data_IF_574547473130
#
_entry.id   IF_574547473130
#
_cell.length_a   1.000
_cell.length_b   1.000
_cell.length_c   1.000
_cell.angle_alpha   90.00
_cell.angle_beta   90.00
_cell.angle_gamma   90.00
#
_symmetry.space_group_name_H-M   'P 1'
#
loop_
_entity.id
_entity.type
_entity.pdbx_description
1 polymer ?
#
# COMPACT_ATOMS: atom_id res chain seq x y z
N UNK A 1 4.14 11.42 28.20
CA UNK A 1 4.43 11.25 26.60
C UNK A 1 5.43 10.46 26.01
N UNK A 2 5.30 9.23 25.61
CA UNK A 2 6.28 8.41 24.51
C UNK A 2 6.88 9.62 23.64
N UNK A 3 7.89 9.39 23.64
CA UNK A 3 8.81 10.30 22.71
C UNK A 3 8.31 9.49 21.16
N UNK A 4 8.45 10.76 20.02
CA UNK A 4 7.74 10.30 18.81
C UNK A 4 8.90 9.21 18.35
N UNK A 5 8.33 8.05 17.67
CA UNK A 5 9.21 6.83 16.98
C UNK A 5 9.15 7.36 15.33
N UNK A 6 9.90 7.18 14.77
CA UNK A 6 10.04 7.04 13.21
C UNK A 6 10.72 5.97 12.58
N UNK A 7 9.95 5.35 11.41
CA UNK A 7 10.81 4.93 10.14
C UNK A 7 10.85 5.42 8.84
N UNK A 8 12.03 5.70 8.54
CA UNK A 8 11.72 6.19 6.89
C UNK A 8 11.17 7.44 7.08
N UNK A 9 10.18 7.48 6.53
CA UNK A 9 8.93 8.71 6.29
C UNK A 9 7.73 8.60 6.99
N UNK A 10 7.47 7.71 7.96
CA UNK A 10 6.89 7.08 8.68
C UNK A 10 6.71 7.71 10.15
N UNK A 11 5.81 8.40 10.83
CA UNK A 11 6.00 8.87 12.63
C UNK A 11 4.77 8.08 13.24
N UNK A 12 5.10 7.42 14.34
CA UNK A 12 3.66 7.36 15.38
C UNK A 12 2.65 8.47 15.53
N UNK A 13 3.12 9.53 15.24
CA UNK A 13 1.73 10.56 15.37
C UNK A 13 1.03 10.98 14.04
N UNK A 14 1.27 10.16 13.02
CA UNK A 14 0.64 9.95 11.70
C UNK A 14 -0.56 9.30 11.64
N UNK A 15 -1.95 9.33 11.30
CA UNK A 15 -2.74 8.11 11.11
C UNK A 15 -2.57 7.49 9.92
N UNK A 16 -1.68 6.41 9.56
CA UNK A 16 -1.64 5.88 8.53
C UNK A 16 -2.65 4.84 7.87
N UNK A 17 -3.24 4.69 6.67
CA UNK A 17 -3.58 3.27 5.61
C UNK A 17 -2.97 3.05 4.94
N UNK A 18 -3.04 1.77 5.28
CA UNK A 18 -2.35 0.68 4.47
C UNK A 18 -2.90 -0.06 3.39
N UNK A 19 -3.41 -0.14 1.93
CA UNK A 19 -4.14 -0.34 1.05
C UNK A 19 -3.30 -1.84 0.60
N UNK A 20 -4.51 -2.39 0.31
CA UNK A 20 -4.05 -3.84 -0.22
C UNK A 20 -2.76 -4.82 0.26
N UNK A 21 -3.07 -5.13 1.51
CA UNK A 21 -1.25 -6.00 1.89
C UNK A 21 -2.22 -7.12 1.73
N UNK A 22 -0.69 -7.77 1.65
CA UNK A 22 -0.83 -9.11 0.79
C UNK A 22 -0.94 -10.08 2.18
N UNK A 23 0.10 -10.65 2.67
CA UNK A 23 0.72 -10.90 3.61
C UNK A 23 0.68 -10.04 5.41
N UNK A 24 0.34 -8.59 5.10
CA UNK A 24 0.28 -7.65 6.08
C UNK A 24 1.42 -7.87 6.84
N UNK A 25 3.03 -8.18 5.84
CA UNK A 25 4.36 -8.16 6.78
C UNK A 25 4.79 -6.67 6.71
N UNK A 26 4.33 -5.85 5.67
CA UNK A 26 4.86 -4.48 5.67
C UNK A 26 4.07 -3.28 6.92
N UNK A 27 2.43 -3.46 6.95
CA UNK A 27 2.00 -3.11 8.02
C UNK A 27 2.58 -3.71 9.50
N UNK A 28 3.02 -5.07 9.51
CA UNK A 28 3.51 -5.54 11.14
C UNK A 28 4.67 -4.88 11.20
N UNK A 29 5.56 -4.35 10.26
CA UNK A 29 6.92 -3.95 10.26
C UNK A 29 6.79 -2.37 10.73
N UNK A 30 6.46 -2.26 9.97
CA UNK A 30 6.15 -0.68 10.31
C UNK A 30 5.36 -0.49 11.98
N UNK A 31 3.85 -0.70 11.99
CA UNK A 31 3.24 -0.75 13.83
C UNK A 31 4.64 -1.09 14.58
N UNK A 32 5.06 -2.44 14.25
CA UNK A 32 6.45 -2.57 15.46
C UNK A 32 7.58 -1.52 15.45
N UNK A 33 8.15 -0.90 14.56
CA UNK A 33 8.87 0.12 14.51
C UNK A 33 8.18 1.36 15.46
N UNK A 34 7.39 1.28 15.51
CA UNK A 34 6.39 2.81 15.63
C UNK A 34 6.31 2.52 17.04
N UNK A 35 6.01 0.88 17.82
CA UNK A 35 6.14 1.07 18.91
C UNK A 35 4.38 0.95 19.24
N UNK A 36 3.52 1.25 18.22
CA UNK A 36 1.96 1.26 18.22
C UNK A 36 1.62 0.87 17.12
N UNK A 37 0.58 0.38 16.78
CA UNK A 37 -0.63 0.26 15.71
C UNK A 37 -1.88 1.13 16.12
N UNK A 38 -2.13 1.52 17.10
CA UNK A 38 -3.54 2.20 17.06
C UNK A 38 -3.53 3.39 16.18
N UNK A 39 -2.82 3.70 15.63
CA UNK A 39 -2.78 5.13 14.66
C UNK A 39 -3.01 4.92 13.47
N UNK A 40 -3.14 3.28 13.26
CA UNK A 40 -2.72 2.49 11.89
C UNK A 40 -4.24 1.93 11.40
N UNK A 41 -4.45 1.30 10.29
CA UNK A 41 -5.61 0.91 9.54
C UNK A 41 -4.67 0.31 8.40
N UNK A 42 -5.44 -1.26 8.87
CA UNK A 42 -4.58 -1.90 7.39
C UNK A 42 -5.30 -3.35 6.79
N UNK A 43 -5.47 -2.70 5.73
CA UNK A 43 -6.29 -3.55 4.52
C UNK A 43 -6.12 -4.59 3.48
N UNK A 44 -7.01 -5.61 3.00
CA UNK A 44 -6.84 -6.34 2.10
C UNK A 44 -7.81 -6.35 1.03
N UNK A 45 -7.70 -6.78 -0.08
CA UNK A 45 -8.52 -6.94 -1.16
C UNK A 45 -9.16 -8.15 -0.72
N UNK A 46 -8.29 -9.55 -0.61
CA UNK A 46 -8.94 -10.76 0.08
C UNK A 46 -9.36 -10.80 1.25
N UNK A 47 -10.42 -11.60 1.51
CA UNK A 47 -11.19 -12.06 2.73
C UNK A 47 -10.07 -12.88 3.84
N UNK A 48 -10.11 -12.56 5.02
CA UNK A 48 -9.80 -13.45 5.88
C UNK A 48 -9.37 -14.95 5.97
N UNK A 49 -10.36 -15.55 5.23
CA UNK A 49 -10.04 -16.66 4.71
C UNK A 49 -9.48 -17.11 3.65
N UNK A 50 -9.35 -15.86 2.45
CA UNK A 50 -8.47 -16.02 1.40
C UNK A 50 -7.26 -15.77 1.78
N UNK A 51 -7.06 -14.91 2.55
CA UNK A 51 -5.58 -14.45 3.18
C UNK A 51 -5.02 -15.58 3.62
N UNK A 52 -5.56 -16.52 4.72
CA UNK A 52 -5.31 -17.46 5.35
C UNK A 52 -4.96 -18.70 4.26
N UNK A 53 -5.39 -18.92 3.36
CA UNK A 53 -5.45 -19.82 2.13
C UNK A 53 -4.19 -19.42 1.08
N UNK A 54 -3.71 -18.49 1.05
CA UNK A 54 -3.21 -17.26 -0.02
C UNK A 54 -1.60 -17.90 1.17
N UNK A 55 -1.44 -17.34 2.06
CA UNK A 55 -0.43 -16.86 2.48
C UNK A 55 -0.01 -17.73 4.33
N UNK A 56 1.05 -18.44 4.34
CA UNK A 56 1.12 -19.23 5.24
C UNK A 56 1.76 -18.36 6.46
N UNK A 57 1.96 -17.33 6.86
CA UNK A 57 2.25 -15.92 7.57
C UNK A 57 1.25 -14.75 7.63
N UNK A 58 0.14 -14.82 7.00
CA UNK A 58 -0.78 -13.54 6.87
C UNK A 58 -1.82 -13.88 8.29
N UNK A 59 -1.57 -14.96 8.97
CA UNK A 59 -3.02 -14.90 9.90
C UNK A 59 -1.83 -14.60 11.31
N UNK A 60 -0.08 -15.31 11.38
CA UNK A 60 0.32 -14.26 12.47
C UNK A 60 0.57 -12.76 12.53
N UNK A 61 0.87 -11.90 11.34
CA UNK A 61 0.90 -10.84 11.07
C UNK A 61 -0.73 -10.23 11.37
N UNK A 62 -1.26 -10.37 11.32
CA UNK A 62 -2.75 -10.08 11.69
C UNK A 62 -2.90 -9.84 12.66
N UNK A 63 -2.45 -11.44 13.47
CA UNK A 63 -2.32 -11.09 14.85
C UNK A 63 -1.65 -11.08 15.56
N UNK A 64 -0.41 -10.13 15.74
CA UNK A 64 0.13 -9.06 16.15
C UNK A 64 0.03 -7.94 15.99
N UNK A 65 -0.60 -7.71 14.54
CA UNK A 65 -1.15 -6.24 14.60
C UNK A 65 -2.35 -5.66 15.30
N UNK A 66 -3.46 -6.73 15.42
CA UNK A 66 -4.55 -6.53 16.23
C UNK A 66 -3.94 -5.81 17.43
N UNK A 67 -3.18 -6.95 18.44
CA UNK A 67 -2.47 -6.96 19.71
C UNK A 67 -1.66 -5.70 19.67
N UNK A 68 -1.04 -5.08 19.05
CA UNK A 68 -0.48 -4.17 18.83
C UNK A 68 -1.53 -2.50 18.55
N UNK A 69 -2.77 -2.76 18.67
CA UNK A 69 -3.80 -1.88 18.25
C UNK A 69 -4.20 -1.92 16.98
N UNK A 70 -3.66 -2.30 16.20
CA UNK A 70 -3.80 -1.98 15.00
C UNK A 70 -5.41 -2.17 14.35
N UNK A 71 -5.90 -1.46 13.54
CA UNK A 71 -7.32 -2.12 12.80
C UNK A 71 -7.22 -2.28 11.38
N UNK A 72 -7.76 -3.59 11.42
CA UNK A 72 -7.61 -4.84 10.47
C UNK A 72 -8.60 -4.80 9.57
N UNK A 73 -8.72 -4.58 8.47
CA UNK A 73 -10.03 -4.33 7.50
C UNK A 73 -9.75 -5.39 6.27
N UNK A 74 -11.02 -6.38 5.98
CA UNK A 74 -10.92 -7.25 4.89
C UNK A 74 -11.58 -6.80 4.16
N UNK A 75 -11.58 -7.02 2.47
CA UNK A 75 -12.19 -6.71 1.64
C UNK A 75 -12.95 -5.51 1.04
N UNK A 76 -11.30 -5.13 1.07
CA UNK A 76 -11.70 -2.78 0.84
C UNK A 76 -11.15 -3.18 -0.59
N UNK A 77 -11.70 -2.79 -1.72
CA UNK A 77 -11.02 -2.35 -3.06
C UNK A 77 -10.63 -1.16 -2.85
N UNK A 78 -9.33 -0.81 -3.04
CA UNK A 78 -8.74 0.32 -3.43
C UNK A 78 -9.43 1.24 -4.43
N UNK A 79 -10.55 1.06 -5.66
CA UNK A 79 -11.03 1.78 -5.78
C UNK A 79 -12.60 2.26 -6.14
N UNK A 80 -12.90 2.35 -4.61
CA UNK A 80 -14.00 2.61 -3.59
C UNK A 80 -13.82 2.14 -2.49
N UNK A 81 -12.76 2.53 -1.77
CA UNK A 81 -12.55 2.72 -0.41
C UNK A 81 -12.69 3.61 0.12
N UNK A 82 -12.79 4.73 -0.13
CA UNK A 82 -13.40 5.88 0.33
C UNK A 82 -14.87 5.97 0.71
N UNK A 83 -15.67 5.10 0.23
CA UNK A 83 -17.04 4.70 0.13
C UNK A 83 -17.39 3.59 1.29
N UNK A 84 -15.97 2.75 1.52
CA UNK A 84 -16.22 1.61 2.46
C UNK A 84 -16.67 2.06 4.09
N UNK A 85 -17.85 1.95 4.07
CA UNK A 85 -18.45 1.97 5.16
C UNK A 85 -17.62 2.07 6.84
N UNK A 86 -16.69 1.09 6.93
CA UNK A 86 -15.34 1.36 8.23
C UNK A 86 -14.39 2.82 7.85
N UNK A 87 -13.84 3.46 6.50
CA UNK A 87 -13.15 3.86 6.29
C UNK A 87 -13.88 5.54 5.85
N UNK A 88 -15.20 5.71 5.52
CA UNK A 88 -15.54 6.83 4.98
C UNK A 88 -15.86 8.22 5.78
N UNK A 89 -15.48 7.86 6.85
CA UNK A 89 -15.56 8.99 7.35
C UNK A 89 -14.06 9.29 8.49
N UNK A 90 -13.02 8.61 7.94
CA UNK A 90 -11.62 8.72 8.41
C UNK A 90 -10.70 9.66 7.17
N UNK A 91 -10.20 10.66 7.98
CA UNK A 91 -8.72 11.21 6.77
C UNK A 91 -7.46 10.57 7.35
N UNK A 92 -6.67 10.06 6.64
CA UNK A 92 -5.10 9.97 6.73
C UNK A 92 -4.09 10.95 6.46
N UNK A 93 -2.96 10.80 7.66
CA UNK A 93 -1.78 11.75 7.21
C UNK A 93 -1.02 11.02 6.12
N UNK A 94 -1.07 9.66 6.53
CA UNK A 94 -0.12 8.65 5.35
C UNK A 94 -1.29 7.94 4.39
N UNK A 95 -1.47 7.58 3.61
CA UNK A 95 -2.24 6.40 2.48
C UNK A 95 -1.27 6.07 1.68
N UNK A 96 -1.12 4.58 1.91
CA UNK A 96 0.60 3.88 1.55
C UNK A 96 -0.76 2.32 0.37
N UNK A 97 0.33 2.45 -0.25
CA UNK A 97 -0.53 1.36 -1.68
C UNK A 97 1.32 1.01 -2.10
N UNK A 98 1.62 -0.25 -1.17
CA UNK A 98 3.29 -1.06 -1.84
C UNK A 98 2.96 -1.98 -3.29
N UNK A 99 3.52 -1.85 -4.30
CA UNK A 99 3.49 -2.68 -5.42
C UNK A 99 1.85 -3.02 -6.28
N UNK A 100 1.00 -1.81 -5.83
CA UNK A 100 -0.07 -2.32 -7.01
C UNK A 100 -0.16 -2.88 -8.07
N UNK A 101 -0.95 -4.27 -8.49
CA UNK A 101 -1.25 -4.87 -9.34
C UNK A 101 -2.81 -4.92 -9.61
N UNK A 102 -2.79 -5.63 -10.70
CA UNK A 102 -3.98 -5.64 -11.08
C UNK A 102 -4.52 -7.45 -11.25
N UNK A 103 -3.58 -8.14 -10.38
CA UNK A 103 -3.86 -9.57 -10.69
C UNK A 103 -2.82 -10.08 -12.07
N UNK A 104 -2.72 -11.28 -12.29
CA UNK A 104 -1.98 -12.11 -13.65
C UNK A 104 -2.91 -12.18 -14.44
N UNK A 105 -2.82 -11.87 -15.69
CA UNK A 105 -3.46 -12.25 -16.95
C UNK A 105 -1.90 -13.13 -18.23
N UNK A 106 -2.78 -13.78 -18.86
CA UNK A 106 -2.46 -14.62 -19.77
C UNK A 106 -1.74 -14.02 -20.44
N UNK A 107 -1.05 -12.63 -20.93
CA UNK A 107 -0.21 -12.34 -21.72
C UNK A 107 0.83 -11.50 -20.68
N UNK A 108 1.85 -11.12 -21.24
CA UNK A 108 3.12 -9.97 -20.71
C UNK A 108 2.13 -8.99 -19.84
N UNK A 109 3.64 -8.55 -18.76
CA UNK A 109 3.30 -7.39 -18.10
C UNK A 109 3.73 -6.65 -19.25
N UNK A 110 4.23 -6.52 -20.43
CA UNK A 110 4.72 -5.86 -20.90
C UNK A 110 3.38 -5.32 -22.08
N UNK A 111 2.85 -6.10 -22.11
CA UNK A 111 1.37 -5.76 -23.10
C UNK A 111 0.60 -4.74 -23.01
N UNK A 112 0.41 -3.90 -23.84
CA UNK A 112 -0.47 -2.56 -23.82
C UNK A 112 -1.39 -2.48 -22.94
N UNK A 113 -2.59 -3.99 -22.89
CA UNK A 113 -3.71 -3.98 -22.52
C UNK A 113 -3.40 -4.70 -20.84
N UNK A 114 -2.04 -5.16 -20.56
CA UNK A 114 -1.86 -5.26 -19.20
C UNK A 114 -1.23 -4.54 -18.57
N UNK A 115 -0.79 -3.36 -19.05
CA UNK A 115 -0.23 -2.23 -18.48
C UNK A 115 -1.70 -1.47 -18.18
N UNK A 116 -2.71 -0.86 -19.35
CA UNK A 116 -3.65 -0.21 -18.76
C UNK A 116 -4.38 -0.92 -17.72
N UNK A 117 -4.44 -2.01 -17.32
CA UNK A 117 -5.47 -2.37 -16.47
C UNK A 117 -5.11 -2.17 -14.88
N UNK A 118 -3.04 -2.18 -15.42
CA UNK A 118 -2.53 -1.79 -13.83
C UNK A 118 -2.58 0.03 -13.50
N UNK A 119 -2.40 0.66 -14.71
CA UNK A 119 -2.82 1.61 -14.91
C UNK A 119 -4.34 2.41 -14.22
N UNK A 120 -4.98 1.22 -14.52
CA UNK A 120 -6.95 1.29 -14.13
C UNK A 120 -6.68 1.37 -12.38
N UNK A 121 -5.94 0.37 -11.79
CA UNK A 121 -5.70 0.29 -10.42
C UNK A 121 -4.89 1.46 -9.59
N UNK A 122 -3.62 1.98 -10.59
CA UNK A 122 -3.56 2.87 -9.60
C UNK A 122 -4.26 4.14 -9.38
N UNK A 123 -4.82 4.27 -10.54
CA UNK A 123 -5.54 5.76 -10.60
C UNK A 123 -6.84 5.87 -10.00
N UNK A 124 -7.42 4.44 -9.64
CA UNK A 124 -8.73 4.41 -8.98
C UNK A 124 -8.07 4.37 -7.41
N UNK A 125 -7.21 4.33 -7.05
CA UNK A 125 -6.32 4.13 -5.65
C UNK A 125 -6.06 5.64 -5.40
N UNK A 126 -5.33 6.10 -6.45
CA UNK A 126 -4.97 7.69 -6.57
C UNK A 126 -6.66 8.78 -6.08
N UNK A 127 -7.66 8.45 -7.06
CA UNK A 127 -8.98 9.09 -6.62
C UNK A 127 -9.57 8.94 -5.59
N UNK A 128 -9.29 7.92 -5.23
CA UNK A 128 -9.97 7.54 -3.63
C UNK A 128 -9.18 8.22 -2.76
N UNK A 129 -7.96 8.25 -2.75
CA UNK A 129 -7.04 8.82 -1.61
C UNK A 129 -7.10 10.08 -1.34
N UNK A 130 -7.75 10.79 -2.84
CA UNK A 130 -7.90 12.34 -2.04
C UNK A 130 -9.05 12.52 -1.45
N UNK A 131 -9.28 12.00 -1.58
CA UNK A 131 -10.95 12.18 -0.95
C UNK A 131 -10.76 11.71 0.69
N UNK A 132 -9.52 11.20 1.01
CA UNK A 132 -9.32 10.59 2.07
C UNK A 132 -8.01 11.47 3.14
N UNK A 133 -6.82 12.57 2.55
CA UNK A 133 -6.18 12.78 2.96
C UNK A 133 -6.52 14.08 3.92
N UNK A 134 -5.94 13.68 4.86
CA UNK A 134 -5.80 15.41 5.69
C UNK A 134 -5.11 16.68 5.18
N UNK A 135 -5.65 17.54 5.16
CA UNK A 135 -4.52 18.96 4.82
C UNK A 135 -3.01 18.71 4.56
N UNK A 136 -2.54 18.71 5.13
CA UNK A 136 -0.80 18.12 4.84
C UNK A 136 -0.90 16.22 4.57
N UNK A 137 -1.66 15.85 4.37
CA UNK A 137 -1.54 14.44 4.00
C UNK A 137 -1.06 14.28 2.79
N UNK A 138 -0.21 12.99 2.94
CA UNK A 138 0.71 12.17 1.65
C UNK A 138 -0.03 11.28 1.29
N UNK A 139 -0.07 10.95 -0.36
CA UNK A 139 -0.09 9.44 -0.63
C UNK A 139 1.05 8.59 -1.24
N UNK A 140 1.61 7.82 -0.34
CA UNK A 140 2.79 6.74 -0.79
C UNK A 140 2.14 5.98 -1.70
N UNK A 141 3.11 5.67 -3.03
CA UNK A 141 3.11 4.09 -3.64
C UNK A 141 4.45 4.01 -3.81
N UNK A 142 4.60 2.66 -3.36
CA UNK A 142 5.91 2.24 -3.44
C UNK A 142 6.06 1.02 -5.08
N UNK A 143 6.66 1.46 -5.81
CA UNK A 143 6.78 0.85 -7.06
C UNK A 143 7.95 0.36 -8.02
N UNK A 144 8.61 -0.74 -9.06
CA UNK A 144 9.32 -0.35 -9.51
C UNK A 144 9.53 0.18 -10.79
N UNK A 145 10.51 0.39 -10.69
CA UNK A 145 10.87 1.85 -11.60
C UNK A 145 11.93 1.66 -13.17
N UNK A 146 11.58 0.37 -13.31
CA UNK A 146 12.40 -0.20 -14.83
C UNK A 146 11.34 -0.94 -15.57
N UNK A 147 11.56 -0.95 -17.11
CA UNK A 147 10.85 -1.43 -17.53
C UNK A 147 10.32 -2.75 -17.50
N UNK A 148 9.24 -3.15 -17.59
CA UNK A 148 7.93 -2.49 -18.28
C UNK A 148 7.35 -1.46 -17.17
N UNK A 149 7.49 -1.57 -15.74
CA UNK A 149 6.68 -0.90 -14.68
C UNK A 149 6.82 0.43 -14.67
N UNK A 150 7.71 1.47 -15.42
CA UNK A 150 7.70 2.48 -16.10
C UNK A 150 6.75 2.65 -16.89
N UNK A 151 6.49 1.94 -17.63
CA UNK A 151 5.65 2.50 -18.22
C UNK A 151 4.19 3.23 -17.82
N UNK A 152 3.98 2.40 -16.44
CA UNK A 152 2.78 2.96 -16.00
C UNK A 152 2.56 4.15 -15.42
N UNK A 153 3.76 5.05 -15.64
CA UNK A 153 3.99 6.56 -16.08
C UNK A 153 2.67 7.04 -14.30
N UNK A 154 3.31 6.64 -13.28
CA UNK A 154 2.69 7.07 -11.98
C UNK A 154 2.08 7.93 -11.64
N UNK A 155 3.41 8.97 -12.24
CA UNK A 155 3.37 10.33 -11.64
C UNK A 155 2.32 11.12 -12.67
N UNK A 156 2.34 10.93 -13.68
CA UNK A 156 1.19 11.29 -14.53
C UNK A 156 -0.16 10.97 -14.55
N UNK A 157 -0.40 9.49 -13.47
CA UNK A 157 -2.31 9.38 -13.20
C UNK A 157 -2.02 9.94 -11.63
N UNK A 158 -1.21 10.65 -11.28
CA UNK A 158 -1.21 11.26 -9.63
C UNK A 158 -1.90 12.82 -10.04
N UNK A 159 -1.04 12.92 -11.01
CA UNK A 159 -1.55 14.86 -11.48
C UNK A 159 -2.67 14.78 -12.13
N UNK A 160 -2.95 13.51 -13.32
CA UNK A 160 -5.05 13.63 -13.57
C UNK A 160 -5.20 13.55 -12.34
N UNK A 161 -5.29 13.13 -11.32
CA UNK A 161 -6.25 13.12 -10.73
C UNK A 161 -6.13 13.99 -9.26
N UNK A 162 -5.08 15.76 -9.50
CA UNK A 162 -5.03 16.57 -8.73
C UNK A 162 -4.16 16.51 -7.87
N UNK A 163 -2.91 15.60 -7.80
CA UNK A 163 -1.95 15.22 -7.09
C UNK A 163 -0.77 15.72 -7.60
N UNK A 164 0.00 16.42 -6.95
CA UNK A 164 1.68 16.78 -7.23
C UNK A 164 2.48 15.70 -6.50
N UNK A 165 3.52 15.49 -7.24
CA UNK A 165 4.47 14.98 -6.83
C UNK A 165 5.58 15.77 -5.57
N UNK A 166 5.44 15.16 -4.38
CA UNK A 166 6.14 16.02 -3.13
C UNK A 166 8.04 15.22 -3.35
N UNK A 167 8.08 14.25 -3.61
CA UNK A 167 9.36 13.21 -3.52
C UNK A 167 9.04 11.97 -3.86
N UNK A 168 10.58 11.39 -4.55
CA UNK A 168 10.82 10.41 -4.72
C UNK A 168 11.98 9.72 -4.55
N UNK A 169 11.72 8.57 -3.30
CA UNK A 169 12.98 7.92 -2.89
C UNK A 169 12.79 6.74 -3.01
N UNK A 170 14.23 5.78 -3.00
CA UNK A 170 14.65 4.49 -3.31
C UNK A 170 14.09 3.96 -2.49
N UNK A 171 13.61 2.54 -2.16
CA UNK A 171 12.88 1.84 -1.74
C UNK A 171 13.71 0.20 -1.22
N UNK A 172 14.03 -0.02 -0.45
CA UNK A 172 14.90 -0.85 0.07
C UNK A 172 13.98 -2.15 1.04
N UNK A 173 13.66 -3.03 0.45
CA UNK A 173 12.55 -3.77 1.69
C UNK A 173 13.95 -4.16 2.81
N UNK A 174 15.07 -4.02 2.80
CA UNK A 174 16.07 -3.85 4.05
C UNK A 174 15.29 -2.73 5.56
N UNK A 175 15.20 -1.90 4.72
CA UNK A 175 14.43 -0.25 5.34
C UNK A 175 13.34 -1.08 6.90
N UNK A 176 12.71 -2.15 6.09
CA UNK A 176 11.40 -2.20 7.24
C UNK A 176 11.78 -3.84 7.57
N UNK A 177 12.11 -3.70 8.66
CA UNK A 177 12.21 -5.34 9.35
C UNK A 177 11.25 -6.61 9.61
N UNK A 178 11.55 -7.46 9.12
CA UNK A 178 10.20 -8.77 8.80
C UNK A 178 9.40 -8.60 7.62
N UNK A 179 9.72 -7.19 6.98
CA UNK A 179 8.57 -7.04 5.58
C UNK A 179 9.31 -8.23 4.48
N UNK A 180 8.36 -9.06 3.96
CA UNK A 180 8.63 -10.05 2.94
C UNK A 180 7.28 -9.20 1.65
N UNK A 181 7.97 -8.77 0.69
CA UNK A 181 7.14 -8.99 -0.08
C UNK A 181 6.42 -10.30 -1.13
N UNK A 182 5.16 -10.05 -1.37
CA UNK A 182 4.17 -11.54 -1.64
C UNK A 182 3.46 -11.29 -3.24
N UNK A 183 3.74 -11.66 -4.13
CA UNK A 183 3.09 -12.26 -5.60
C UNK A 183 1.86 -11.44 -5.73
N UNK A 184 0.51 -11.85 -4.60
CA UNK A 184 -0.69 -11.22 -4.54
C UNK A 184 -1.33 -12.42 -4.79
N UNK A 185 -1.47 -13.23 -6.08
CA UNK A 185 -2.18 -14.41 -6.82
C UNK A 185 -1.48 -15.22 -7.52
N UNK A 186 -2.27 -16.16 -7.52
CA UNK A 186 -2.21 -17.51 -8.48
C UNK A 186 -1.30 -18.35 -7.35
N UNK A 187 -0.71 -19.25 -8.32
CA UNK A 187 -0.56 -20.77 -7.26
C UNK A 187 0.93 -20.25 -6.28
N UNK A 188 1.33 -19.33 -7.09
CA UNK A 188 2.51 -18.73 -6.29
C UNK A 188 2.06 -17.40 -5.38
N UNK A 189 1.60 -16.95 -5.04
CA UNK A 189 0.77 -15.73 -4.35
C UNK A 189 2.15 -15.87 -3.14
N UNK A 190 1.72 -16.70 -2.41
CA UNK A 190 3.61 -16.42 -1.17
C UNK A 190 4.68 -16.37 -1.34
N UNK A 191 4.72 -16.67 -2.49
CA UNK A 191 6.30 -16.60 -3.11
C UNK A 191 6.84 -14.75 -3.26
N UNK A 192 8.18 -15.11 -2.94
CA UNK A 192 8.53 -13.47 -3.64
C UNK A 192 8.45 -12.81 -4.91
N UNK A 193 8.74 -11.94 -4.89
CA UNK A 193 8.81 -11.58 -6.90
C UNK A 193 9.82 -10.75 -6.53
N UNK A 194 10.76 -10.57 -7.56
CA UNK A 194 12.28 -9.74 -7.96
C UNK A 194 11.87 -8.40 -7.51
N UNK A 195 11.64 -7.61 -6.70
CA UNK A 195 11.87 -5.71 -6.29
C UNK A 195 12.12 -5.20 -7.54
N UNK A 196 13.68 -5.69 -7.45
CA UNK A 196 14.55 -4.96 -8.49
C UNK A 196 14.51 -3.37 -8.06
N UNK A 197 15.15 -2.15 -9.08
CA UNK A 197 14.56 -1.17 -8.69
C UNK A 197 13.73 -0.40 -8.07
N UNK A 198 13.68 -0.18 -7.47
CA UNK A 198 11.91 0.78 -7.19
C UNK A 198 12.09 1.59 -6.29
N UNK A 199 11.26 2.44 -6.17
CA UNK A 199 11.12 4.11 -5.39
C UNK A 199 9.71 4.10 -5.11
N UNK A 200 9.84 5.05 -3.68
CA UNK A 200 8.48 4.89 -3.38
C UNK A 200 8.42 6.48 -3.77
N UNK A 201 6.99 6.72 -4.20
CA UNK A 201 6.75 8.20 -4.55
C UNK A 201 6.02 8.60 -3.80
N UNK A 202 5.94 10.20 -3.32
CA UNK A 202 5.07 10.79 -2.63
C UNK A 202 4.08 11.54 -3.37
N UNK A 203 3.16 11.63 -2.85
CA UNK A 203 2.10 13.14 -3.58
C UNK A 203 1.57 13.70 -2.40
N UNK A 204 0.56 14.56 -2.66
CA UNK A 204 0.17 15.87 -1.79
C UNK A 204 -0.90 16.18 -3.12
N UNK A 205 -2.03 17.19 -2.66
CA UNK A 205 -2.64 17.80 -2.91
C UNK A 205 -2.19 18.66 -3.64
N UNK A 206 -2.53 19.13 -4.43
CA UNK A 206 -2.28 20.71 -5.60
C UNK A 206 -2.90 22.02 -4.94
N UNK A 207 -2.45 22.65 -4.36
CA UNK A 207 -3.49 23.71 -4.03
C UNK A 207 -3.24 24.76 -5.36
#
# INVERSE_FOLDING_TARGET
MEAEKRIKHYSSSHKILLVGEGDFSFAASLATSLGSGVNMVTTSLDSKVMLNRKYNEAMANVSRLEDIGCTVIHEVDCCTMSQHPKLMSNLFDRIVFNFPHAGFFFTSESTPYVINLHKNVVEGFLRNAVEMLTENGEVHITHKTTHPFNMWEIEKLANEVGLGMLDEVPFFYRDYPGYKNKRGEGQRCDQSFPIGKSSTYKFKIMN
#
